data_IF_941943177487
#
_entry.id   IF_941943177487
#
_cell.length_a   1.000
_cell.length_b   1.000
_cell.length_c   1.000
_cell.angle_alpha   90.00
_cell.angle_beta   90.00
_cell.angle_gamma   90.00
#
_symmetry.space_group_name_H-M   'P 1'
#
loop_
_entity.id
_entity.type
_entity.pdbx_description
1 polymer ?
#
# COMPACT_ATOMS: atom_id res chain seq x y z
N UNK A 1 40.34 -29.72 -23.24
CA UNK A 1 39.50 -29.61 -22.39
C UNK A 1 38.65 -28.12 -23.00
N UNK A 2 37.83 -28.05 -23.83
CA UNK A 2 37.04 -26.79 -24.39
C UNK A 2 35.28 -26.34 -23.58
N UNK A 3 36.02 -25.36 -22.75
CA UNK A 3 34.46 -24.63 -22.19
C UNK A 3 33.83 -24.52 -24.03
N UNK A 4 32.81 -24.66 -23.86
CA UNK A 4 31.96 -24.23 -25.01
C UNK A 4 30.00 -23.71 -24.06
N UNK A 5 30.25 -22.74 -23.98
CA UNK A 5 28.59 -22.23 -23.72
C UNK A 5 27.78 -23.35 -23.91
N UNK A 6 27.11 -23.39 -22.54
CA UNK A 6 25.45 -24.60 -22.15
C UNK A 6 24.75 -23.09 -21.85
N UNK A 7 23.57 -22.48 -22.53
CA UNK A 7 22.02 -22.04 -22.39
C UNK A 7 22.20 -20.68 -21.79
N UNK A 8 22.00 -20.10 -22.28
CA UNK A 8 21.45 -18.51 -22.12
C UNK A 8 19.67 -19.22 -22.20
N UNK A 9 19.00 -19.86 -20.97
CA UNK A 9 17.86 -19.98 -20.57
C UNK A 9 16.98 -18.53 -21.04
N UNK A 10 15.69 -19.26 -21.77
CA UNK A 10 14.94 -17.72 -22.33
C UNK A 10 14.10 -17.58 -21.20
N UNK A 11 13.94 -16.12 -20.99
CA UNK A 11 12.87 -15.24 -20.43
C UNK A 11 11.78 -15.80 -19.78
N UNK A 12 11.63 -15.54 -18.45
CA UNK A 12 10.27 -14.51 -17.57
C UNK A 12 10.76 -14.79 -16.19
N UNK A 13 11.26 -13.76 -15.88
CA UNK A 13 10.94 -13.09 -14.40
C UNK A 13 10.02 -12.13 -13.70
N UNK A 14 9.32 -11.77 -14.49
CA UNK A 14 8.07 -11.14 -14.35
C UNK A 14 7.59 -12.02 -13.36
N UNK A 15 7.71 -11.98 -12.03
CA UNK A 15 7.37 -12.46 -11.12
C UNK A 15 5.90 -11.56 -10.67
N UNK A 16 4.62 -11.12 -11.28
CA UNK A 16 4.28 -10.16 -11.37
C UNK A 16 3.77 -10.37 -9.88
N UNK A 17 4.63 -8.67 -9.59
CA UNK A 17 3.83 -8.33 -7.97
C UNK A 17 2.42 -7.98 -8.02
N UNK A 18 2.10 -8.83 -6.83
CA UNK A 18 0.18 -8.31 -7.25
C UNK A 18 -0.17 -7.10 -6.40
N UNK A 19 -0.89 -6.48 -6.97
CA UNK A 19 -1.61 -4.85 -6.33
C UNK A 19 -2.47 -5.57 -5.47
N UNK A 20 -2.25 -5.46 -4.09
CA UNK A 20 -3.44 -5.54 -3.33
C UNK A 20 -3.73 -3.74 -3.21
N UNK A 21 -5.45 -3.73 -3.62
CA UNK A 21 -5.85 -2.27 -3.32
C UNK A 21 -6.83 -2.27 -1.99
N UNK A 22 -6.54 -1.46 -0.94
CA UNK A 22 -7.22 -1.75 0.48
C UNK A 22 -8.41 -0.18 0.24
N UNK A 23 -9.45 -0.40 -0.34
CA UNK A 23 -10.46 1.16 0.11
C UNK A 23 -10.73 0.68 1.46
N UNK A 24 -10.73 2.36 1.99
CA UNK A 24 -10.54 2.61 3.40
C UNK A 24 -11.18 3.88 4.06
N UNK A 25 -11.67 3.70 4.70
CA UNK A 25 -12.16 5.27 5.20
C UNK A 25 -11.23 5.55 6.59
N UNK A 26 -10.56 7.30 7.12
CA UNK A 26 -9.90 7.36 7.77
C UNK A 26 -9.87 7.10 9.21
N UNK A 27 -11.19 5.99 9.58
CA UNK A 27 -11.71 5.97 10.40
C UNK A 27 -10.74 4.33 11.37
N UNK A 28 -11.26 4.18 12.36
CA UNK A 28 -10.54 2.78 13.17
C UNK A 28 -10.93 1.16 12.47
N UNK A 29 -12.28 1.19 12.41
CA UNK A 29 -12.57 -0.10 11.49
C UNK A 29 -11.92 -0.40 10.29
N UNK A 30 -11.47 0.94 9.14
CA UNK A 30 -11.15 0.35 8.27
C UNK A 30 -9.49 0.57 8.50
N UNK A 31 -8.77 0.61 9.54
CA UNK A 31 -7.21 0.56 9.70
C UNK A 31 -6.86 -0.88 10.17
N UNK A 32 -8.00 -1.18 10.77
CA UNK A 32 -7.85 -2.50 11.14
C UNK A 32 -7.76 -3.81 9.74
N UNK A 33 -8.94 -3.40 8.81
CA UNK A 33 -8.94 -3.80 7.10
C UNK A 33 -7.63 -3.86 6.69
N UNK A 34 -6.97 -2.84 7.13
CA UNK A 34 -5.64 -2.53 6.07
C UNK A 34 -4.60 -3.23 6.93
N UNK A 35 -4.53 -3.37 8.44
CA UNK A 35 -3.58 -4.27 8.61
C UNK A 35 -3.81 -5.45 8.75
N UNK A 36 -5.36 -6.30 8.22
CA UNK A 36 -5.85 -7.50 7.99
C UNK A 36 -5.14 -8.09 6.69
N UNK A 37 -4.99 -6.94 5.47
CA UNK A 37 -4.96 -6.97 4.32
C UNK A 37 -3.15 -7.09 3.96
N UNK A 38 -2.03 -6.31 4.92
CA UNK A 38 -1.12 -6.53 4.72
C UNK A 38 -0.65 -8.23 5.46
N UNK A 39 -0.92 -8.67 6.77
CA UNK A 39 -1.04 -9.80 7.28
C UNK A 39 -1.29 -10.89 6.49
N UNK A 40 -2.63 -10.64 6.10
CA UNK A 40 -3.54 -11.94 5.51
C UNK A 40 -3.51 -12.44 3.97
N UNK A 41 -3.01 -10.85 3.41
CA UNK A 41 -3.29 -11.55 2.05
C UNK A 41 -2.27 -10.82 1.19
N UNK A 42 -1.58 -9.94 1.51
CA UNK A 42 0.16 -9.49 0.68
C UNK A 42 1.26 -10.75 1.06
N UNK A 43 1.74 -10.75 -0.28
CA UNK A 43 2.85 -11.54 0.16
C UNK A 43 4.00 -10.61 0.21
N UNK A 44 5.25 -11.45 0.56
CA UNK A 44 6.57 -10.49 0.46
C UNK A 44 6.64 -10.36 -1.10
N UNK A 45 6.78 -8.87 -1.39
CA UNK A 45 7.46 -8.37 -2.69
C UNK A 45 5.83 -7.96 -3.68
N UNK A 46 4.85 -8.29 -2.64
CA UNK A 46 2.99 -7.21 -3.49
C UNK A 46 3.45 -5.86 -3.16
N UNK A 47 2.56 -5.19 -3.87
CA UNK A 47 2.75 -3.74 -3.49
C UNK A 47 0.76 -3.40 -3.00
N UNK A 48 0.73 -2.90 -1.83
CA UNK A 48 -0.71 -2.70 -1.03
C UNK A 48 -0.36 -1.37 -1.18
N UNK A 49 -1.98 -0.73 -2.32
CA UNK A 49 -2.26 0.39 -2.24
C UNK A 49 -3.63 0.88 -1.20
N UNK A 50 -3.09 1.28 0.06
CA UNK A 50 -4.32 2.57 0.79
C UNK A 50 -4.94 3.34 0.13
N UNK A 51 -6.23 3.42 -0.75
CA UNK A 51 -6.93 4.17 -0.97
C UNK A 51 -8.13 4.77 -0.58
N UNK A 52 -7.80 5.90 0.03
CA UNK A 52 -9.20 6.49 0.60
C UNK A 52 -9.94 7.77 -0.35
N UNK A 53 -11.21 7.76 -0.41
CA UNK A 53 -11.97 8.41 -1.44
C UNK A 53 -12.55 9.55 -0.47
N UNK A 54 -12.49 10.79 -0.82
CA UNK A 54 -13.19 12.01 -0.17
C UNK A 54 -14.14 12.61 -0.37
N UNK A 55 -15.49 12.25 0.61
CA UNK A 55 -16.39 13.03 -0.16
C UNK A 55 -16.95 14.53 0.25
N UNK A 56 -17.83 15.01 -0.63
CA UNK A 56 -18.66 16.37 -0.73
C UNK A 56 -18.22 16.74 0.71
N UNK A 57 -18.80 15.94 1.52
CA UNK A 57 -19.11 16.10 2.86
C UNK A 57 -18.14 16.47 3.60
N UNK A 58 -16.92 15.38 3.75
CA UNK A 58 -15.97 15.49 4.60
C UNK A 58 -14.80 17.22 3.83
N UNK A 59 -15.02 17.40 3.09
CA UNK A 59 -14.41 19.14 2.26
C UNK A 59 -15.54 20.11 2.96
N UNK A 60 -16.40 20.07 3.46
CA UNK A 60 -17.67 21.16 3.69
C UNK A 60 -17.42 21.85 5.17
N UNK A 61 -16.56 22.05 5.68
CA UNK A 61 -16.14 23.27 7.10
C UNK A 61 -15.72 23.75 6.44
N UNK A 62 -16.75 24.73 5.96
CA UNK A 62 -16.52 26.07 5.78
C UNK A 62 -15.02 26.88 5.01
N UNK A 63 -13.95 26.20 5.64
CA UNK A 63 -12.52 26.96 5.19
C UNK A 63 -11.58 25.68 4.04
N UNK A 64 -12.61 24.08 4.12
CA UNK A 64 -11.82 22.88 3.43
C UNK A 64 -10.68 22.68 2.93
N UNK A 65 -9.76 23.77 3.37
CA UNK A 65 -8.19 23.58 3.65
C UNK A 65 -7.91 22.75 4.55
N UNK A 66 -8.34 23.46 5.94
CA UNK A 66 -8.27 22.64 7.04
C UNK A 66 -8.21 21.22 7.07
N UNK A 67 -9.70 20.94 6.78
CA UNK A 67 -9.99 19.27 6.56
C UNK A 67 -8.99 18.74 5.84
N UNK A 68 -8.30 19.16 4.42
CA UNK A 68 -7.51 18.65 3.81
C UNK A 68 -5.94 18.18 4.47
N UNK A 69 -5.53 19.22 5.05
CA UNK A 69 -4.25 19.37 6.05
C UNK A 69 -4.46 18.28 7.23
N UNK A 70 -5.72 18.31 7.54
CA UNK A 70 -6.05 17.44 8.60
C UNK A 70 -5.65 15.67 8.15
N UNK A 71 -6.06 15.67 7.27
CA UNK A 71 -6.75 14.56 5.98
C UNK A 71 -5.37 13.87 6.29
N UNK A 72 -4.37 14.83 5.22
CA UNK A 72 -3.07 14.26 5.00
C UNK A 72 -2.09 14.04 6.61
N UNK A 73 -2.19 14.81 7.40
CA UNK A 73 -1.63 14.18 8.79
C UNK A 73 -2.17 12.94 8.84
N UNK A 74 -3.36 12.63 8.90
CA UNK A 74 -3.75 11.19 9.18
C UNK A 74 -3.15 10.42 8.64
N UNK A 75 -2.82 10.88 6.74
CA UNK A 75 -2.08 9.93 6.42
C UNK A 75 -0.61 9.62 6.70
N UNK A 76 0.11 10.62 6.80
CA UNK A 76 1.23 10.24 7.23
C UNK A 76 1.58 9.50 8.98
N UNK A 77 0.56 10.10 9.39
CA UNK A 77 0.31 9.16 10.98
C UNK A 77 0.24 7.45 10.69
N UNK A 78 -0.89 6.73 9.41
CA UNK A 78 -0.94 5.92 9.25
C UNK A 78 0.38 4.99 8.82
N UNK A 79 1.55 5.72 7.72
CA UNK A 79 2.02 5.37 6.85
C UNK A 79 3.18 4.56 7.76
N UNK A 80 3.21 6.15 8.66
CA UNK A 80 4.17 5.70 10.05
C UNK A 80 4.35 4.27 10.92
N UNK A 81 2.65 3.63 10.89
CA UNK A 81 2.62 2.95 11.85
C UNK A 81 2.62 1.43 10.50
N UNK A 82 2.49 1.77 9.74
CA UNK A 82 2.51 0.44 8.28
C UNK A 82 3.69 0.43 8.06
N UNK A 83 4.95 1.45 7.89
CA UNK A 83 6.28 1.21 7.77
C UNK A 83 7.11 -0.07 7.95
N UNK A 84 6.62 -0.02 9.36
CA UNK A 84 7.22 -1.51 10.45
C UNK A 84 7.00 -2.31 9.69
N UNK A 85 5.77 -2.85 8.98
CA UNK A 85 5.23 -4.17 8.13
C UNK A 85 5.96 -4.34 7.02
N UNK A 86 6.20 -3.15 6.05
CA UNK A 86 7.24 -3.41 4.30
C UNK A 86 8.60 -3.49 5.32
N UNK A 87 9.16 -3.41 6.17
CA UNK A 87 10.73 -3.03 6.60
C UNK A 87 10.98 -4.17 7.09
N UNK A 88 10.45 -5.37 7.11
CA UNK A 88 10.20 -6.42 8.23
C UNK A 88 11.65 -7.46 6.66
N UNK A 89 13.08 -7.65 7.01
CA UNK A 89 13.78 -8.48 6.44
C UNK A 89 13.68 -9.89 6.62
#
# INVERSE_FOLDING_TARGET
MPQTDLAKEPSHGGSGCRKVVVGLKMDSPSKEFLTWALVKVAHPGDTVVALHVLGNQETANGDGKSSLLSLVKAFDYVLAVYEGFCNLK
#
